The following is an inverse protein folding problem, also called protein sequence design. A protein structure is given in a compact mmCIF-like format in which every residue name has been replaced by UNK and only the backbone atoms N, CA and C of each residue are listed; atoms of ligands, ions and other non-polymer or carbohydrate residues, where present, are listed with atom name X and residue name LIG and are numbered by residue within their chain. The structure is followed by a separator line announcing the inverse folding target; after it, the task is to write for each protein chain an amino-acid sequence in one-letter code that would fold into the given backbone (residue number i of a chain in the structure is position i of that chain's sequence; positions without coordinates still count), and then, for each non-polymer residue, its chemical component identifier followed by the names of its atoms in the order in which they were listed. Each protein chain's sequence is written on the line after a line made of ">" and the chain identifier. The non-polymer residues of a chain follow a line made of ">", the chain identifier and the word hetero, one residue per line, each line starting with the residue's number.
data_IF_839042788696
#
_entry.id   IF_839042788696
#
_cell.length_a   1.000
_cell.length_b   1.000
_cell.length_c   1.000
_cell.angle_alpha   90.00
_cell.angle_beta   90.00
_cell.angle_gamma   90.00
#
_symmetry.space_group_name_H-M   'P 1'
#
loop_
_entity.id
_entity.type
_entity.pdbx_description
1 polymer ?
#
# COMPACT_ATOMS: atom_id res chain seq x y z
N UNK A 1 -27.65 -14.82 14.62
CA UNK A 1 -26.50 -15.48 15.69
C UNK A 1 -26.93 -15.72 16.53
N UNK A 2 -27.43 -16.88 17.18
CA UNK A 2 -27.57 -17.13 18.71
C UNK A 2 -26.99 -16.67 20.07
N UNK A 3 -27.29 -15.37 20.63
CA UNK A 3 -26.25 -15.20 21.84
C UNK A 3 -26.28 -16.44 22.36
N UNK A 4 -26.46 -17.20 22.92
CA UNK A 4 -26.31 -18.21 23.72
C UNK A 4 -24.99 -18.87 23.71
N UNK A 5 -24.37 -18.74 22.35
CA UNK A 5 -23.11 -19.72 22.29
C UNK A 5 -22.14 -18.41 22.31
N UNK A 6 -22.24 -17.12 22.80
CA UNK A 6 -21.42 -16.58 23.42
C UNK A 6 -20.86 -17.13 24.95
N UNK A 7 -21.37 -17.75 25.57
CA UNK A 7 -20.77 -18.22 26.95
C UNK A 7 -20.13 -19.87 27.20
N UNK A 8 -20.67 -20.09 26.30
CA UNK A 8 -19.87 -21.74 26.06
C UNK A 8 -18.69 -21.60 25.88
N UNK A 9 -17.68 -20.99 26.66
CA UNK A 9 -15.99 -20.82 26.53
C UNK A 9 -15.91 -22.45 26.35
N UNK A 10 -14.49 -23.45 25.77
CA UNK A 10 -13.78 -23.99 26.14
C UNK A 10 -12.92 -23.70 27.79
N UNK A 11 -12.09 -24.37 28.05
CA UNK A 11 -11.30 -23.76 29.50
C UNK A 11 -9.97 -22.79 28.88
N UNK A 12 -9.54 -23.34 27.81
CA UNK A 12 -8.53 -22.75 26.97
C UNK A 12 -9.27 -21.55 26.44
N UNK A 13 -10.29 -21.37 25.32
CA UNK A 13 -10.88 -20.28 25.48
C UNK A 13 -10.82 -19.38 26.18
N UNK A 14 -11.18 -19.88 27.31
CA UNK A 14 -11.47 -18.58 28.56
C UNK A 14 -10.13 -17.95 28.84
N UNK A 15 -8.87 -18.92 29.17
CA UNK A 15 -7.61 -18.61 29.53
C UNK A 15 -7.27 -17.64 28.04
N UNK A 16 -7.39 -17.62 27.22
CA UNK A 16 -6.93 -16.90 25.86
C UNK A 16 -7.78 -15.46 26.19
N UNK A 17 -9.01 -15.38 26.61
CA UNK A 17 -10.10 -14.39 26.54
C UNK A 17 -9.77 -13.73 27.92
N UNK A 18 -9.13 -14.18 29.17
CA UNK A 18 -8.62 -13.50 30.29
C UNK A 18 -7.34 -12.92 30.09
N UNK A 19 -6.39 -14.08 29.19
CA UNK A 19 -4.91 -12.97 29.11
C UNK A 19 -5.23 -11.81 27.90
N UNK A 20 -5.96 -11.64 26.98
CA UNK A 20 -6.25 -11.18 26.35
C UNK A 20 -6.64 -9.58 26.90
N UNK A 21 -7.53 -9.71 27.79
CA UNK A 21 -8.11 -8.49 28.76
C UNK A 21 -7.23 -7.94 29.65
N UNK A 22 -6.28 -8.84 30.06
CA UNK A 22 -5.25 -8.81 31.20
C UNK A 22 -4.10 -8.19 30.21
N UNK A 23 -3.64 -8.29 29.13
CA UNK A 23 -2.47 -7.41 28.53
C UNK A 23 -3.46 -6.10 27.64
N UNK A 24 -5.02 -5.91 27.66
CA UNK A 24 -5.35 -4.62 27.06
C UNK A 24 -5.22 -3.96 28.24
N UNK A 25 -5.78 -4.09 29.21
CA UNK A 25 -5.66 -3.23 30.55
C UNK A 25 -4.06 -3.09 30.93
N UNK A 26 -3.07 -3.68 30.81
CA UNK A 26 -1.65 -3.28 30.69
C UNK A 26 -1.68 -2.08 30.11
N UNK A 27 -1.97 -2.49 28.75
CA UNK A 27 -1.54 -1.17 27.66
C UNK A 27 -2.34 -0.08 27.95
N UNK A 28 -3.44 0.15 28.66
CA UNK A 28 -4.65 1.11 29.10
C UNK A 28 -4.01 1.88 29.78
N UNK A 29 -3.11 1.15 31.04
CA UNK A 29 -2.37 2.00 32.15
C UNK A 29 -1.71 2.69 31.95
N UNK A 30 -0.44 1.89 30.57
CA UNK A 30 0.73 2.63 30.14
C UNK A 30 0.20 4.12 29.58
N UNK A 31 -0.90 3.84 28.80
CA UNK A 31 -1.55 5.09 28.44
C UNK A 31 -1.92 6.26 28.93
N UNK A 32 -2.55 5.82 29.83
CA UNK A 32 -3.57 6.60 30.60
C UNK A 32 -2.35 7.53 31.95
N UNK A 33 -1.34 6.77 32.03
CA UNK A 33 -0.10 6.96 32.97
C UNK A 33 0.61 8.17 32.04
N UNK A 34 0.55 7.92 30.70
CA UNK A 34 1.99 8.73 29.89
C UNK A 34 0.99 9.90 29.27
N UNK A 35 -0.56 9.90 28.93
CA UNK A 35 -1.43 10.78 28.15
C UNK A 35 -1.63 11.87 29.44
N UNK A 36 -1.24 12.02 30.54
CA UNK A 36 -1.52 12.95 31.32
C UNK A 36 -0.35 14.05 32.08
N UNK A 37 0.67 13.52 31.49
CA UNK A 37 2.07 13.72 32.04
C UNK A 37 2.64 15.22 31.65
N UNK A 38 2.96 16.32 32.08
CA UNK A 38 3.08 17.29 32.13
C UNK A 38 4.60 17.78 31.56
N UNK A 39 5.24 17.03 30.93
CA UNK A 39 6.47 17.34 30.43
C UNK A 39 6.70 16.05 29.48
N UNK A 40 5.74 14.75 29.06
CA UNK A 40 5.48 13.84 28.07
C UNK A 40 5.00 14.84 26.36
N UNK A 41 6.00 15.45 25.63
CA UNK A 41 4.88 15.85 24.26
C UNK A 41 4.53 15.29 23.35
N UNK A 42 4.75 13.80 23.39
CA UNK A 42 4.50 13.24 22.54
C UNK A 42 4.40 11.73 23.03
N UNK A 43 2.93 11.22 22.97
CA UNK A 43 2.17 10.04 23.52
C UNK A 43 3.34 8.68 22.41
N UNK A 44 4.02 7.63 22.54
CA UNK A 44 5.10 7.07 21.93
C UNK A 44 3.81 5.60 21.97
N UNK A 45 3.26 5.50 21.17
CA UNK A 45 2.76 4.46 21.00
C UNK A 45 3.49 3.12 20.27
N UNK A 46 3.89 2.12 21.08
CA UNK A 46 4.44 1.05 20.19
C UNK A 46 4.21 -0.20 19.80
N UNK A 47 2.87 0.18 19.31
CA UNK A 47 1.93 -1.04 18.16
C UNK A 47 2.06 0.01 16.60
N UNK A 48 1.77 1.45 16.93
CA UNK A 48 2.19 2.26 15.70
C UNK A 48 3.46 1.82 14.90
N UNK A 49 4.42 2.54 16.05
CA UNK A 49 5.78 2.48 15.95
C UNK A 49 6.20 1.27 14.85
N UNK A 50 6.01 0.09 15.86
CA UNK A 50 5.82 -1.47 15.47
C UNK A 50 5.72 -1.57 13.84
N UNK A 51 4.63 -1.01 13.57
CA UNK A 51 3.34 -1.08 12.10
C UNK A 51 4.29 -0.20 10.54
N UNK A 52 4.31 0.74 11.55
CA UNK A 52 5.08 1.77 10.48
C UNK A 52 6.43 1.01 10.22
N UNK A 53 7.14 0.91 11.26
CA UNK A 53 8.45 0.09 11.38
C UNK A 53 8.56 -1.27 10.35
N UNK A 54 6.98 -1.97 10.08
CA UNK A 54 7.07 -3.27 9.83
C UNK A 54 6.83 -2.88 7.87
N UNK A 55 6.56 -1.74 7.51
CA UNK A 55 6.13 -1.20 6.65
C UNK A 55 7.22 -1.06 5.64
N UNK A 56 8.29 0.08 6.61
CA UNK A 56 9.43 0.03 6.07
C UNK A 56 10.17 -0.62 6.00
N UNK A 57 10.61 -1.84 6.33
CA UNK A 57 11.41 -3.03 6.56
C UNK A 57 11.07 -4.36 5.67
N UNK A 58 9.62 -3.71 4.60
CA UNK A 58 9.36 -4.91 3.42
C UNK A 58 10.45 -5.09 2.53
N UNK A 59 11.30 -4.84 1.79
CA UNK A 59 11.91 -4.77 1.27
C UNK A 59 13.43 -5.70 1.88
N UNK A 60 13.53 -5.46 3.40
CA UNK A 60 14.78 -6.32 3.95
C UNK A 60 13.97 -8.24 4.12
N UNK A 61 12.53 -8.32 4.30
CA UNK A 61 12.56 -8.90 4.58
C UNK A 61 11.59 -10.14 3.05
N UNK A 62 11.62 -9.14 1.75
CA UNK A 62 11.57 -9.41 0.65
C UNK A 62 12.29 -11.18 0.33
N UNK A 63 11.50 -11.96 -0.08
CA UNK A 63 11.86 -13.62 -0.47
C UNK A 63 11.45 -13.48 -2.10
N UNK A 64 12.51 -14.14 -2.59
CA UNK A 64 11.87 -13.36 -4.28
C UNK A 64 11.16 -15.19 -4.66
N UNK A 65 10.10 -14.95 -4.60
CA UNK A 65 8.92 -16.06 -4.59
C UNK A 65 8.82 -15.51 -6.62
N UNK A 66 9.02 -17.09 -6.79
CA UNK A 66 8.75 -16.93 -8.84
C UNK A 66 7.17 -16.36 -8.88
N UNK A 67 5.79 -16.16 -8.19
CA UNK A 67 4.74 -16.10 -8.08
C UNK A 67 4.63 -14.16 -7.57
N UNK A 68 5.96 -13.70 -6.78
CA UNK A 68 5.40 -12.39 -6.05
C UNK A 68 6.45 -11.71 -7.45
N UNK A 69 7.36 -12.67 -7.73
CA UNK A 69 8.94 -11.65 -9.06
C UNK A 69 7.64 -11.43 -10.25
N UNK A 70 6.87 -12.72 -10.62
CA UNK A 70 6.27 -11.94 -11.83
C UNK A 70 4.46 -11.20 -11.52
N UNK A 71 4.32 -11.13 -10.51
CA UNK A 71 3.20 -10.60 -9.79
C UNK A 71 3.72 -8.48 -9.95
N UNK A 72 5.15 -8.81 -9.47
CA UNK A 72 5.35 -7.35 -9.54
C UNK A 72 5.89 -6.96 -10.65
N UNK A 73 6.97 -7.32 -11.35
CA UNK A 73 7.74 -7.26 -12.04
C UNK A 73 6.56 -7.11 -13.58
N UNK A 74 5.78 -8.13 -13.69
CA UNK A 74 4.93 -7.86 -15.04
C UNK A 74 4.08 -6.99 -14.69
N UNK A 75 3.65 -6.41 -13.79
CA UNK A 75 2.17 -4.91 -13.98
C UNK A 75 3.37 -4.19 -13.97
N UNK A 76 5.01 -3.60 -13.74
CA UNK A 76 5.60 -2.62 -13.83
C UNK A 76 6.18 -2.26 -15.32
N UNK A 77 6.43 -3.98 -15.59
CA UNK A 77 6.72 -4.10 -17.01
C UNK A 77 5.66 -4.03 -17.95
N UNK A 78 4.64 -4.42 -18.21
CA UNK A 78 3.10 -4.66 -18.24
C UNK A 78 2.95 -2.50 -18.83
N UNK A 79 3.04 -2.07 -18.06
CA UNK A 79 2.84 -0.16 -17.91
C UNK A 79 3.53 0.08 -18.75
N UNK A 80 5.54 -0.58 -18.75
CA UNK A 80 6.05 0.31 -19.69
C UNK A 80 5.53 0.04 -21.00
N UNK A 81 5.54 -0.79 -21.22
CA UNK A 81 5.55 -1.55 -22.95
C UNK A 81 3.98 -0.81 -23.27
N UNK A 82 2.68 -0.86 -22.11
CA UNK A 82 1.66 0.15 -23.04
C UNK A 82 1.68 0.52 -23.52
N UNK A 83 2.24 1.97 -22.69
CA UNK A 83 2.78 3.05 -22.78
C UNK A 83 4.03 4.22 -23.75
N UNK A 84 4.63 2.50 -23.81
CA UNK A 84 5.50 2.93 -25.26
C UNK A 84 4.86 2.33 -26.50
N UNK A 85 3.88 1.12 -26.90
CA UNK A 85 3.13 1.05 -28.09
C UNK A 85 2.53 2.03 -28.00
N UNK A 86 1.22 2.69 -27.12
CA UNK A 86 0.49 3.83 -27.09
C UNK A 86 1.41 5.21 -27.74
N UNK A 87 2.20 5.26 -27.37
CA UNK A 87 3.13 6.71 -27.38
C UNK A 87 3.44 6.45 -29.52
N UNK A 88 3.96 5.40 -29.42
CA UNK A 88 4.65 4.56 -31.10
C UNK A 88 3.42 5.01 -31.92
N UNK A 89 2.50 4.08 -31.74
CA UNK A 89 1.04 3.90 -32.70
C UNK A 89 0.66 5.55 -32.78
N UNK A 90 0.35 6.19 -31.36
CA UNK A 90 0.36 7.67 -31.42
C UNK A 90 0.97 8.77 -32.48
N UNK A 91 2.46 8.85 -32.36
CA UNK A 91 3.62 8.87 -33.30
C UNK A 91 2.87 8.67 -34.81
N UNK A 92 3.26 7.30 -34.97
CA UNK A 92 2.90 6.71 -36.19
C UNK A 92 1.73 7.23 -37.20
N UNK A 93 0.50 7.43 -36.68
CA UNK A 93 -0.58 8.10 -37.22
C UNK A 93 -0.26 9.56 -37.21
N UNK A 94 0.33 10.32 -36.13
CA UNK A 94 0.37 11.62 -36.71
C UNK A 94 1.18 11.81 -37.87
N UNK A 95 2.61 10.96 -38.16
CA UNK A 95 3.35 11.43 -38.82
C UNK A 95 2.59 11.03 -40.66
N UNK A 96 1.72 9.71 -40.59
CA UNK A 96 1.20 9.31 -41.49
C UNK A 96 0.16 10.17 -42.16
N UNK A 97 -0.55 11.15 -41.08
CA UNK A 97 -1.18 12.61 -41.60
C UNK A 97 -0.56 13.41 -41.72
N UNK A 98 0.35 13.66 -41.54
CA UNK A 98 1.41 14.78 -42.38
C UNK A 98 1.86 14.11 -43.58
N UNK A 99 2.50 13.26 -43.76
CA UNK A 99 2.88 13.26 -44.87
C UNK A 99 1.59 12.30 -46.17
N UNK A 100 0.80 11.98 -45.60
CA UNK A 100 -0.44 12.15 -46.86
C UNK A 100 -1.07 13.36 -47.18
N UNK A 101 -0.67 14.71 -46.23
CA UNK A 101 -1.26 15.90 -46.31
C UNK A 101 -2.57 16.10 -46.02
N UNK A 102 -3.31 15.13 -45.37
CA UNK A 102 -4.13 14.89 -44.53
C UNK A 102 -4.15 16.73 -43.41
N UNK A 103 -3.33 16.87 -43.49
CA UNK A 103 -3.38 18.38 -42.04
C UNK A 103 -2.33 19.13 -42.71
N UNK A 104 -3.02 20.27 -43.14
CA UNK A 104 -2.20 21.73 -43.30
C UNK A 104 -0.77 21.72 -43.00
N UNK A 105 -0.22 22.60 -43.47
CA UNK A 105 1.45 22.57 -43.32
C UNK A 105 1.10 24.13 -42.64
N UNK A 106 0.00 24.45 -42.45
CA UNK A 106 0.31 25.64 -42.04
C UNK A 106 -0.64 25.30 -40.19
N UNK A 107 -1.07 24.58 -39.85
CA UNK A 107 -1.75 23.81 -38.63
C UNK A 107 -0.99 23.25 -38.04
N UNK A 108 0.38 22.80 -38.32
CA UNK A 108 1.15 22.31 -37.51
C UNK A 108 1.96 22.69 -36.36
N UNK A 109 1.95 22.51 -35.24
CA UNK A 109 2.29 22.13 -34.15
C UNK A 109 3.92 23.02 -33.89
N UNK A 110 4.70 22.14 -34.67
CA UNK A 110 6.33 21.82 -34.26
C UNK A 110 6.82 22.30 -35.20
N UNK A 111 6.52 23.75 -36.18
CA UNK A 111 7.14 24.26 -37.31
C UNK A 111 8.90 25.28 -37.00
N UNK A 112 8.91 25.86 -35.48
CA UNK A 112 9.84 26.69 -35.39
C UNK A 112 10.39 26.29 -33.71
N UNK A 113 10.05 25.29 -33.46
CA UNK A 113 11.10 25.31 -32.54
C UNK A 113 11.96 24.15 -32.40
#
# INVERSE_FOLDING_TARGET
>A
MSSKKIYDLTPEQREIALWKDAKRKQLREIYLRDSGHPTKSLLFDTGIYRFAAAKASVEMHFVPTVTRFFSRFGVIAGLIILTGLMLKTGRAKKEHMYRTGQIDYASRPHRFC
#
